data_IF_648380009721
#
_entry.id   IF_648380009721
#
_cell.length_a   1.000
_cell.length_b   1.000
_cell.length_c   1.000
_cell.angle_alpha   90.00
_cell.angle_beta   90.00
_cell.angle_gamma   90.00
#
_symmetry.space_group_name_H-M   'P 1'
#
loop_
_entity.id
_entity.type
_entity.pdbx_description
1 polymer ?
#
# COMPACT_ATOMS: atom_id res chain seq x y z
N UNK A 1 -15.78 1.85 -20.09
CA UNK A 1 -16.10 1.55 -18.98
C UNK A 1 -16.31 2.41 -18.07
N UNK A 2 -17.25 2.26 -16.48
CA UNK A 2 -16.47 3.09 -15.70
C UNK A 2 -15.95 2.63 -14.84
N UNK A 3 -14.53 2.84 -14.95
CA UNK A 3 -13.15 2.14 -14.19
C UNK A 3 -13.18 2.29 -12.95
N UNK A 4 -13.25 1.01 -11.97
CA UNK A 4 -13.21 1.33 -10.41
C UNK A 4 -12.20 1.01 -9.73
N UNK A 5 -11.63 1.73 -8.74
CA UNK A 5 -10.87 0.58 -7.89
C UNK A 5 -11.94 0.78 -6.52
N UNK A 6 -10.85 -0.43 -5.48
CA UNK A 6 -11.83 -0.61 -4.05
C UNK A 6 -11.51 -0.05 -2.92
N UNK A 7 -11.57 0.88 -2.16
CA UNK A 7 -11.29 1.50 -0.65
C UNK A 7 -12.02 0.50 0.31
N UNK A 8 -10.67 -0.78 0.56
CA UNK A 8 -11.44 -1.59 1.47
C UNK A 8 -11.86 -1.23 3.15
N UNK A 9 -12.45 -1.63 3.38
CA UNK A 9 -12.63 -1.09 5.13
C UNK A 9 -13.19 -2.47 5.61
N UNK A 10 -12.65 -2.78 7.00
CA UNK A 10 -13.08 -3.99 8.03
C UNK A 10 -13.86 -3.49 8.49
N UNK A 11 -14.84 -4.34 8.92
CA UNK A 11 -16.39 -4.31 10.14
C UNK A 11 -14.90 -4.31 11.20
N UNK A 12 -14.99 -3.43 12.15
CA UNK A 12 -14.48 -3.40 13.80
C UNK A 12 -15.19 -4.75 14.26
N UNK A 13 -14.36 -5.72 15.08
CA UNK A 13 -15.16 -6.40 15.88
C UNK A 13 -14.90 -6.29 16.86
N UNK A 14 -15.33 -6.30 18.19
CA UNK A 14 -14.80 -5.96 19.52
C UNK A 14 -13.62 -6.13 19.81
N UNK A 15 -13.04 -7.28 19.34
CA UNK A 15 -11.78 -7.84 19.87
C UNK A 15 -10.28 -7.46 18.91
N UNK A 16 -10.23 -6.42 18.34
CA UNK A 16 -8.94 -5.92 17.47
C UNK A 16 -8.04 -5.30 18.34
N UNK A 17 -8.76 -4.67 19.78
CA UNK A 17 -7.85 -3.62 20.12
C UNK A 17 -7.16 -4.48 21.65
N UNK A 18 -7.51 -5.60 21.97
CA UNK A 18 -6.69 -6.41 23.12
C UNK A 18 -6.23 -7.80 22.64
N UNK A 19 -4.59 -8.36 21.93
CA UNK A 19 -4.01 -8.92 22.15
C UNK A 19 -2.47 -8.35 22.85
N UNK A 20 -2.79 -8.04 24.14
CA UNK A 20 -1.45 -8.21 24.71
C UNK A 20 -1.14 -9.51 25.38
N UNK A 21 0.22 -9.78 24.47
CA UNK A 21 0.59 -11.39 24.95
C UNK A 21 1.10 -11.14 26.70
N UNK A 22 0.48 -11.14 28.00
CA UNK A 22 1.07 -11.64 29.15
C UNK A 22 1.36 -12.89 29.46
N UNK A 23 2.65 -13.27 28.93
CA UNK A 23 3.75 -13.57 29.76
C UNK A 23 5.26 -14.54 29.28
N UNK A 24 5.84 -13.01 28.86
CA UNK A 24 7.92 -13.93 28.47
C UNK A 24 7.97 -14.51 29.94
N UNK A 25 8.24 -15.79 29.56
CA UNK A 25 8.89 -16.45 30.49
C UNK A 25 10.56 -16.05 30.27
N UNK A 26 11.03 -16.63 31.73
CA UNK A 26 12.78 -15.86 31.80
C UNK A 26 14.10 -16.37 30.77
N UNK A 27 13.56 -17.45 30.06
CA UNK A 27 14.34 -18.43 28.59
C UNK A 27 14.11 -17.82 27.66
N UNK A 28 13.56 -16.59 26.72
CA UNK A 28 13.77 -15.87 25.89
C UNK A 28 14.65 -14.64 25.77
N UNK A 29 15.27 -14.62 26.66
CA UNK A 29 16.97 -13.54 27.06
C UNK A 29 17.92 -13.64 25.74
N UNK A 30 17.47 -14.53 24.88
CA UNK A 30 18.56 -14.92 23.59
C UNK A 30 18.55 -15.44 22.19
N UNK A 31 17.31 -15.20 22.17
CA UNK A 31 17.09 -15.08 20.42
C UNK A 31 16.90 -14.04 19.91
N UNK A 32 18.08 -13.33 19.10
CA UNK A 32 17.30 -12.27 18.59
C UNK A 32 16.50 -12.15 17.76
N UNK A 33 15.47 -11.98 17.90
CA UNK A 33 14.10 -11.16 16.95
C UNK A 33 14.51 -10.64 15.76
N UNK A 34 14.37 -10.95 14.75
CA UNK A 34 14.74 -10.36 13.52
C UNK A 34 13.64 -9.30 13.70
N UNK A 35 13.99 -7.76 13.10
CA UNK A 35 12.88 -6.99 12.87
C UNK A 35 12.04 -6.84 12.27
N UNK A 36 11.67 -8.06 11.06
CA UNK A 36 10.37 -8.29 10.52
C UNK A 36 9.29 -8.75 11.24
N UNK A 37 9.95 -10.11 11.81
CA UNK A 37 9.42 -10.84 12.92
C UNK A 37 8.57 -9.35 13.95
N UNK A 38 9.55 -9.04 15.06
CA UNK A 38 9.19 -8.35 15.83
C UNK A 38 8.01 -7.38 15.42
N UNK A 39 8.08 -6.52 14.24
CA UNK A 39 7.27 -5.69 14.03
C UNK A 39 5.85 -5.81 12.69
N UNK A 40 6.05 -7.53 12.66
CA UNK A 40 5.17 -7.53 11.63
C UNK A 40 4.27 -8.86 11.99
N UNK A 41 3.03 -8.70 12.11
CA UNK A 41 2.04 -10.07 11.84
C UNK A 41 2.66 -11.05 10.73
N UNK A 42 3.00 -10.76 9.38
CA UNK A 42 3.18 -10.93 8.08
C UNK A 42 4.41 -10.42 7.87
N UNK A 43 5.51 -11.05 7.00
CA UNK A 43 6.24 -10.47 6.66
C UNK A 43 6.10 -9.75 5.30
N UNK A 44 5.66 -8.68 5.34
CA UNK A 44 4.98 -7.75 4.16
C UNK A 44 5.79 -6.44 4.36
N UNK A 45 6.36 -6.11 3.28
CA UNK A 45 6.67 -4.27 3.48
C UNK A 45 6.06 -3.79 1.92
N UNK A 46 6.08 -1.99 2.31
CA UNK A 46 6.00 -1.37 1.34
C UNK A 46 6.83 -0.67 0.73
N UNK A 47 6.92 -0.36 -0.71
CA UNK A 47 7.77 0.20 -1.17
C UNK A 47 8.23 1.63 -0.72
N UNK A 48 7.43 2.65 -0.05
CA UNK A 48 7.21 3.56 0.98
C UNK A 48 8.06 3.34 1.66
N UNK A 49 7.87 1.84 2.76
CA UNK A 49 8.50 2.02 3.83
C UNK A 49 10.03 1.69 3.37
N UNK A 50 10.60 1.06 2.45
CA UNK A 50 11.88 0.81 2.10
C UNK A 50 12.40 2.54 1.43
N UNK A 51 11.72 3.33 0.90
CA UNK A 51 12.08 4.78 0.90
C UNK A 51 12.05 5.16 2.35
N UNK A 52 11.51 5.38 3.13
CA UNK A 52 11.48 5.57 4.24
C UNK A 52 12.58 4.71 4.95
N UNK A 53 13.29 4.36 5.24
CA UNK A 53 14.58 3.41 5.45
C UNK A 53 15.63 3.94 5.00
N UNK A 54 15.75 3.98 3.79
CA UNK A 54 16.83 4.87 3.04
C UNK A 54 16.75 5.96 3.13
N UNK A 55 15.88 7.27 3.82
CA UNK A 55 15.82 8.14 4.84
C UNK A 55 16.97 8.17 5.82
N UNK A 56 16.44 7.14 6.39
CA UNK A 56 17.28 6.97 8.25
C UNK A 56 16.90 5.49 8.86
N UNK A 57 17.27 4.46 9.06
CA UNK A 57 16.81 3.55 9.51
C UNK A 57 16.61 3.30 10.91
N UNK A 58 17.28 4.29 11.34
CA UNK A 58 17.16 4.57 13.14
C UNK A 58 15.49 5.04 13.05
N UNK A 59 15.95 6.11 12.59
CA UNK A 59 14.06 7.11 12.04
C UNK A 59 12.75 6.20 12.45
N UNK A 60 13.41 4.84 11.14
CA UNK A 60 12.28 4.02 11.53
C UNK A 60 11.97 2.94 12.56
N UNK A 61 12.94 2.56 12.52
CA UNK A 61 12.76 1.89 13.68
C UNK A 61 12.73 2.44 15.00
N UNK A 62 12.76 3.31 15.57
CA UNK A 62 11.79 4.51 16.47
C UNK A 62 10.56 4.55 16.21
N UNK A 63 10.18 4.62 14.97
CA UNK A 63 8.85 4.80 15.13
C UNK A 63 8.12 3.34 14.93
N UNK A 64 8.72 2.42 14.45
CA UNK A 64 8.10 1.08 15.06
C UNK A 64 8.20 0.94 16.26
N UNK A 65 9.15 1.06 16.88
CA UNK A 65 9.12 0.88 18.94
C UNK A 65 7.96 1.26 19.31
N UNK A 66 7.87 2.84 18.73
CA UNK A 66 7.19 3.25 19.64
C UNK A 66 5.94 3.84 18.91
N UNK A 67 5.37 2.78 18.03
CA UNK A 67 4.22 2.81 17.32
C UNK A 67 3.82 4.73 16.89
N UNK A 68 5.04 4.99 16.40
CA UNK A 68 4.69 6.83 16.15
C UNK A 68 4.46 6.57 14.82
N UNK A 69 3.39 7.20 14.61
CA UNK A 69 2.99 7.72 12.62
C UNK A 69 3.58 9.43 12.43
N UNK A 70 4.49 9.10 11.67
CA UNK A 70 4.91 10.73 11.34
C UNK A 70 3.75 11.03 9.95
N UNK A 71 3.30 11.78 10.25
CA UNK A 71 2.12 12.89 9.69
C UNK A 71 2.67 14.49 9.50
N UNK A 72 2.53 15.36 8.20
CA UNK A 72 3.04 16.43 8.39
C UNK A 72 1.92 17.16 7.17
N UNK A 73 1.84 18.50 7.51
CA UNK A 73 0.99 18.95 6.76
C UNK A 73 1.26 18.99 5.37
N UNK A 74 3.00 18.63 4.84
CA UNK A 74 3.32 18.64 3.84
C UNK A 74 2.72 17.31 3.03
N UNK A 75 2.45 16.45 3.77
CA UNK A 75 2.05 14.98 3.48
C UNK A 75 0.83 14.97 3.23
N UNK A 76 0.01 15.24 4.74
CA UNK A 76 -1.07 15.51 4.30
C UNK A 76 -1.59 16.04 3.00
N UNK A 77 -1.74 17.51 2.74
CA UNK A 77 -1.56 17.99 1.42
C UNK A 77 -1.23 16.73 0.14
N UNK A 78 -0.20 16.22 0.13
CA UNK A 78 0.53 15.59 -0.63
C UNK A 78 -0.54 14.43 -0.98
N UNK A 79 -1.28 13.84 0.18
CA UNK A 79 -1.86 12.57 0.13
C UNK A 79 -3.03 12.95 -0.36
N UNK A 80 -3.91 14.52 0.06
CA UNK A 80 -5.11 14.52 -0.90
C UNK A 80 -4.79 15.14 -2.26
N UNK A 81 -3.92 15.58 -2.49
CA UNK A 81 -3.37 15.99 -3.74
C UNK A 81 -4.01 14.38 -4.64
N UNK A 82 -2.89 13.68 -4.23
CA UNK A 82 -3.05 12.54 -5.33
C UNK A 82 -4.78 11.73 -4.99
N UNK A 83 -5.31 11.73 -3.74
CA UNK A 83 -6.54 11.34 -4.19
C UNK A 83 -7.69 12.18 -4.94
N UNK A 84 -8.00 13.57 -4.85
CA UNK A 84 -8.23 14.92 -6.05
C UNK A 84 -7.74 13.94 -7.55
N UNK A 85 -6.70 13.98 -7.74
CA UNK A 85 -5.78 13.44 -8.55
C UNK A 85 -6.64 11.44 -9.64
N UNK A 86 -6.75 10.66 -8.80
CA UNK A 86 -7.11 9.30 -8.11
C UNK A 86 -8.62 9.51 -9.13
N UNK A 87 -9.50 9.85 -8.15
CA UNK A 87 -11.07 10.38 -8.36
C UNK A 87 -11.05 11.18 -9.54
N UNK A 88 -10.38 12.18 -10.13
CA UNK A 88 -10.35 12.67 -11.54
C UNK A 88 -10.21 11.17 -12.59
N UNK A 89 -8.93 10.29 -12.29
CA UNK A 89 -9.01 9.08 -12.96
C UNK A 89 -10.30 7.98 -13.41
N UNK A 90 -10.63 7.90 -12.67
CA UNK A 90 -11.53 6.82 -12.00
C UNK A 90 -12.28 7.02 -10.60
N UNK A 91 -13.17 6.11 -10.71
CA UNK A 91 -14.38 6.13 -9.49
C UNK A 91 -13.77 5.09 -8.39
N UNK A 92 -13.90 5.48 -7.10
CA UNK A 92 -13.14 5.06 -6.00
C UNK A 92 -14.43 4.41 -5.13
N UNK A 93 -14.77 3.56 -5.17
CA UNK A 93 -15.55 2.29 -4.23
C UNK A 93 -15.40 2.13 -2.62
N UNK A 94 -15.77 2.55 -2.12
CA UNK A 94 -16.19 2.04 -0.28
C UNK A 94 -16.45 0.97 -0.46
N UNK A 95 -15.97 -0.07 0.34
CA UNK A 95 -16.38 -1.73 0.20
C UNK A 95 -16.08 -2.02 1.66
N UNK A 96 -16.81 -2.21 2.68
CA UNK A 96 -16.82 -3.03 3.44
C UNK A 96 -16.86 -4.81 3.49
N UNK A 97 -15.40 -5.55 3.90
CA UNK A 97 -15.61 -6.66 3.79
C UNK A 97 -14.99 -7.23 5.37
N UNK A 98 -15.62 -8.83 5.12
CA UNK A 98 -16.02 -9.45 6.42
C UNK A 98 -14.76 -10.54 6.63
N UNK A 99 -14.11 -10.85 5.62
CA UNK A 99 -12.60 -11.48 5.93
C UNK A 99 -11.69 -11.42 5.07
N UNK A 100 -10.88 -12.21 4.93
CA UNK A 100 -9.45 -11.74 4.25
C UNK A 100 -9.84 -12.37 3.54
N UNK A 101 -10.45 -13.52 2.77
CA UNK A 101 -10.86 -13.83 1.16
C UNK A 101 -11.07 -13.46 0.63
N UNK A 102 -11.60 -12.32 1.07
CA UNK A 102 -12.79 -11.35 0.40
C UNK A 102 -11.90 -9.97 0.01
N UNK A 103 -11.21 -9.46 1.48
CA UNK A 103 -10.31 -8.76 1.25
C UNK A 103 -9.57 -8.91 -0.14
N UNK A 104 -8.49 -10.14 -0.25
CA UNK A 104 -7.36 -10.10 -1.40
C UNK A 104 -8.32 -10.38 -2.58
N UNK A 105 -9.74 -11.39 -2.88
CA UNK A 105 -10.12 -11.05 -3.99
C UNK A 105 -10.34 -9.60 -4.57
N UNK A 106 -10.93 -8.50 -3.69
CA UNK A 106 -11.45 -7.41 -4.03
C UNK A 106 -9.79 -6.26 -4.63
N UNK A 107 -8.34 -6.46 -3.36
CA UNK A 107 -7.64 -6.21 -3.97
C UNK A 107 -7.24 -6.51 -5.25
N UNK A 108 -7.27 -7.87 -5.45
CA UNK A 108 -6.38 -8.41 -7.15
C UNK A 108 -8.02 -8.03 -8.29
N UNK A 109 -9.27 -7.76 -7.70
CA UNK A 109 -10.34 -6.94 -8.95
C UNK A 109 -9.60 -5.83 -8.68
N UNK A 110 -9.80 -4.84 -7.77
CA UNK A 110 -9.21 -3.60 -8.34
C UNK A 110 -7.84 -3.52 -9.43
N UNK A 111 -6.70 -4.72 -8.99
CA UNK A 111 -5.67 -4.39 -10.09
C UNK A 111 -6.08 -4.85 -11.45
N UNK A 112 -7.35 -5.48 -11.63
CA UNK A 112 -7.92 -6.09 -13.10
C UNK A 112 -8.63 -4.74 -13.40
N UNK A 113 -9.55 -4.20 -12.85
CA UNK A 113 -10.19 -3.37 -13.35
C UNK A 113 -9.29 -2.04 -13.91
N UNK A 114 -8.09 -1.63 -12.85
CA UNK A 114 -7.11 -0.25 -14.10
C UNK A 114 -6.23 -0.77 -14.47
N UNK A 115 -6.01 -2.59 -14.50
CA UNK A 115 -5.35 -2.62 -15.85
C UNK A 115 -6.15 -3.09 -17.17
N UNK A 116 -8.00 -3.32 -17.22
CA UNK A 116 -8.62 -3.24 -18.06
C UNK A 116 -8.59 -1.73 -18.41
N UNK A 117 -8.49 -0.61 -17.64
CA UNK A 117 -8.53 0.47 -17.84
C UNK A 117 -7.17 1.29 -18.54
N UNK A 118 -6.10 0.56 -18.26
CA UNK A 118 -4.71 1.09 -19.09
C UNK A 118 -4.80 0.82 -20.48
N UNK A 119 -5.30 -0.74 -20.71
CA UNK A 119 -5.81 -1.50 -21.77
C UNK A 119 -6.36 -0.54 -23.04
N UNK A 120 -7.85 -0.48 -22.25
CA UNK A 120 -8.74 0.24 -22.93
C UNK A 120 -7.97 2.03 -23.47
N UNK A 121 -7.81 2.24 -22.61
CA UNK A 121 -8.05 4.34 -22.43
C UNK A 121 -6.64 4.87 -22.50
N UNK A 122 -5.51 3.71 -22.08
CA UNK A 122 -3.72 3.93 -22.36
C UNK A 122 -3.31 4.83 -21.37
N UNK A 123 -3.92 5.19 -19.99
CA UNK A 123 -3.32 5.77 -19.03
C UNK A 123 -4.55 5.57 -17.71
N UNK A 124 -3.70 5.27 -16.51
CA UNK A 124 -4.43 4.88 -15.40
C UNK A 124 -3.91 5.99 -14.24
N UNK A 125 -4.43 6.02 -12.75
CA UNK A 125 -3.46 6.48 -11.44
C UNK A 125 -4.00 5.03 -10.41
N UNK A 126 -3.06 4.93 -9.40
CA UNK A 126 -2.98 4.67 -8.36
C UNK A 126 -2.80 2.99 -8.29
N UNK A 127 -2.12 2.51 -9.36
CA UNK A 127 -2.15 0.81 -9.52
C UNK A 127 -2.04 0.43 -8.43
N UNK A 128 -2.05 -0.81 -7.83
CA UNK A 128 -1.67 -1.57 -6.67
C UNK A 128 -0.70 -2.62 -7.45
N UNK A 129 0.34 -3.05 -6.91
CA UNK A 129 1.33 -3.95 -7.39
C UNK A 129 1.61 -4.47 -6.43
N UNK A 130 1.62 -6.53 -6.21
CA UNK A 130 2.05 -7.11 -5.29
C UNK A 130 3.45 -7.81 -6.01
N UNK A 131 4.50 -8.09 -5.23
CA UNK A 131 5.68 -9.11 -5.54
C UNK A 131 5.55 -9.79 -4.59
N UNK A 132 7.26 -10.80 -4.97
CA UNK A 132 7.58 -11.27 -3.70
C UNK A 132 8.82 -11.00 -4.12
N UNK A 133 10.04 -11.24 -2.57
CA UNK A 133 11.48 -10.93 -3.06
C UNK A 133 12.15 -11.73 -1.92
N UNK A 134 12.98 -12.72 -1.96
CA UNK A 134 13.43 -13.98 -0.18
C UNK A 134 12.42 -13.97 0.32
N UNK A 135 11.11 -14.33 0.13
CA UNK A 135 10.12 -14.73 1.10
C UNK A 135 9.22 -13.77 1.77
N UNK A 136 10.06 -12.39 1.37
CA UNK A 136 8.70 -11.22 1.44
C UNK A 136 8.00 -11.03 0.56
N UNK A 137 6.51 -10.48 0.87
CA UNK A 137 5.34 -10.06 0.12
C UNK A 137 6.01 -8.29 -0.12
N UNK A 138 6.32 -7.89 -1.23
CA UNK A 138 6.21 -6.68 -1.69
C UNK A 138 5.11 -5.69 -2.21
N UNK A 139 4.41 -4.86 -1.47
CA UNK A 139 3.38 -3.64 -2.06
C UNK A 139 3.65 -2.62 -2.61
N UNK A 140 3.52 -2.18 -3.53
CA UNK A 140 3.40 -0.79 -3.71
C UNK A 140 2.13 -0.21 -4.68
N UNK A 141 1.95 0.94 -4.43
CA UNK A 141 0.74 1.63 -5.41
C UNK A 141 1.75 3.29 -6.53
N UNK A 142 1.39 2.25 -7.97
CA UNK A 142 1.98 3.50 -8.51
C UNK A 142 1.40 4.74 -9.14
N UNK A 143 1.74 5.40 -8.82
CA UNK A 143 0.43 6.95 -8.71
C UNK A 143 0.22 7.07 -10.55
N UNK A 144 1.02 7.20 -11.62
CA UNK A 144 0.29 6.84 -12.88
C UNK A 144 1.36 6.04 -13.73
N UNK A 145 0.65 5.47 -14.57
CA UNK A 145 0.74 4.48 -15.79
C UNK A 145 0.41 5.31 -17.20
N UNK A 146 1.23 5.14 -18.37
CA UNK A 146 0.79 5.72 -19.31
C UNK A 146 1.28 4.65 -20.67
N UNK A 147 0.96 4.64 -21.35
CA UNK A 147 1.11 4.12 -22.94
C UNK A 147 1.28 5.51 -23.79
N UNK A 148 3.06 5.27 -24.40
CA UNK A 148 3.95 5.70 -24.94
C UNK A 148 4.08 5.20 -26.37
N UNK A 149 3.94 6.21 -27.58
CA UNK A 149 4.80 5.24 -28.82
C UNK A 149 6.37 4.66 -28.42
N UNK A 150 6.18 3.53 -29.10
CA UNK A 150 7.70 2.83 -28.72
C UNK A 150 8.73 3.51 -30.01
N UNK A 151 9.50 4.10 -29.52
CA UNK A 151 10.63 4.51 -30.45
C UNK A 151 9.94 5.06 -31.94
N UNK A 152 8.96 5.83 -32.36
CA UNK A 152 8.60 6.61 -33.42
C UNK A 152 9.09 7.79 -33.19
N UNK A 153 9.75 8.17 -34.06
CA UNK A 153 9.83 10.02 -34.34
C UNK A 153 8.95 10.79 -34.05
N UNK A 154 9.23 11.77 -34.01
CA UNK A 154 7.58 12.58 -33.89
C UNK A 154 6.76 13.22 -34.89
N UNK A 155 6.93 12.47 -36.39
CA UNK A 155 5.95 12.56 -37.46
C UNK A 155 4.66 11.94 -37.61
N UNK A 156 4.67 10.38 -36.67
CA UNK A 156 3.31 10.02 -36.92
C UNK A 156 2.74 9.77 -35.58
N UNK A 157 1.81 10.76 -34.76
CA UNK A 157 1.26 10.62 -33.78
C UNK A 157 0.42 9.10 -34.23
N UNK A 158 0.39 8.50 -33.99
CA UNK A 158 -0.67 7.08 -33.47
C UNK A 158 -1.42 7.65 -32.52
N UNK A 159 -2.69 7.62 -32.77
CA UNK A 159 -3.75 7.46 -31.26
C UNK A 159 -3.59 6.13 -30.86
N UNK A 160 -3.89 6.34 -29.35
CA UNK A 160 -3.77 4.87 -29.00
C UNK A 160 -4.73 4.17 -29.45
N UNK A 161 -4.78 2.90 -29.83
CA UNK A 161 -6.64 1.86 -29.30
C UNK A 161 -5.70 0.33 -28.74
N UNK A 162 -6.82 0.25 -28.21
CA UNK A 162 -6.29 -1.27 -27.76
C UNK A 162 -6.00 -2.14 -28.38
N UNK A 163 -6.32 -2.06 -30.16
CA UNK A 163 -5.60 -3.23 -31.29
C UNK A 163 -4.29 -3.41 -31.06
N UNK A 164 -3.79 -1.77 -30.81
CA UNK A 164 -2.46 -1.87 -30.91
C UNK A 164 -1.53 -1.16 -30.16
N UNK A 165 -1.84 -1.89 -29.30
CA UNK A 165 -0.95 -2.11 -27.40
C UNK A 165 0.53 -1.82 -27.96
N UNK A 166 0.86 -3.47 -28.66
CA UNK A 166 2.20 -3.52 -28.89
C UNK A 166 3.13 -3.10 -29.64
N UNK A 167 2.63 -1.53 -29.71
CA UNK A 167 3.48 -0.19 -30.50
C UNK A 167 3.62 0.47 -29.30
N UNK A 168 3.10 0.35 -28.28
CA UNK A 168 3.27 1.44 -27.08
C UNK A 168 4.30 0.29 -26.32
N UNK A 169 4.60 1.50 -25.29
CA UNK A 169 5.95 1.08 -23.98
C UNK A 169 4.61 2.17 -22.47
N UNK A 170 5.03 1.30 -21.45
CA UNK A 170 4.24 1.59 -20.55
C UNK A 170 5.16 2.53 -19.80
N UNK A 171 5.10 4.09 -19.72
CA UNK A 171 5.69 5.02 -18.99
C UNK A 171 5.01 5.07 -17.38
N UNK A 172 5.96 4.59 -16.53
CA UNK A 172 5.92 4.88 -14.90
C UNK A 172 5.61 6.63 -14.60
N UNK A 173 5.26 7.00 -14.03
CA UNK A 173 5.27 8.65 -13.67
C UNK A 173 5.26 8.41 -11.31
N UNK A 174 5.57 9.20 -11.17
CA UNK A 174 5.64 9.54 -9.76
C UNK A 174 5.34 11.19 -9.47
N UNK A 175 4.01 11.25 -9.05
CA UNK A 175 4.35 12.94 -8.76
C UNK A 175 4.60 13.06 -7.66
N UNK A 176 5.68 14.01 -7.35
CA UNK A 176 5.85 14.80 -6.27
C UNK A 176 5.43 15.91 -6.18
N UNK A 177 4.50 16.47 -4.73
CA UNK A 177 3.89 17.76 -4.31
C UNK A 177 4.77 17.85 -3.54
N UNK A 178 5.21 19.38 -3.44
CA UNK A 178 6.16 20.48 -3.00
C UNK A 178 5.43 21.77 -2.38
N UNK A 179 6.19 22.19 -1.70
CA UNK A 179 5.66 23.24 -0.61
C UNK A 179 5.69 24.73 -1.89
N UNK A 180 7.04 24.71 -2.57
CA UNK A 180 7.44 25.58 -2.84
C UNK A 180 8.57 25.27 -4.67
N UNK A 181 8.58 25.55 -5.60
CA UNK A 181 8.82 25.60 -6.60
C UNK A 181 10.41 25.22 -6.90
N UNK A 182 11.23 24.75 -5.68
CA UNK A 182 12.51 24.27 -5.62
C UNK A 182 12.65 22.76 -5.87
N UNK A 183 13.61 22.44 -6.61
CA UNK A 183 13.82 20.86 -7.10
C UNK A 183 14.48 20.20 -5.76
N UNK A 184 14.30 19.30 -5.56
CA UNK A 184 14.75 18.68 -4.10
C UNK A 184 16.45 18.25 -4.55
N UNK A 185 17.38 18.35 -3.61
CA UNK A 185 18.68 17.90 -4.12
C UNK A 185 18.78 16.60 -4.39
N UNK A 186 19.95 16.04 -4.64
CA UNK A 186 19.78 14.56 -5.55
C UNK A 186 20.10 13.87 -4.60
N UNK A 187 19.98 14.25 -3.64
CA UNK A 187 20.37 13.16 -1.85
C UNK A 187 18.73 12.73 -1.65
N UNK A 188 18.37 13.98 -1.52
CA UNK A 188 16.65 13.48 -1.78
C UNK A 188 15.69 12.72 -2.53
N UNK A 189 16.60 12.89 -4.57
CA UNK A 189 15.97 12.40 -5.03
C UNK A 189 15.94 10.85 -4.91
N UNK A 190 17.38 10.39 -4.43
CA UNK A 190 17.55 9.14 -4.13
C UNK A 190 16.85 7.86 -3.85
N UNK A 191 15.73 8.11 -2.72
CA UNK A 191 14.51 7.58 -2.64
C UNK A 191 13.51 7.57 -3.21
N UNK A 192 13.19 8.53 -4.20
CA UNK A 192 12.71 8.67 -5.07
C UNK A 192 12.60 7.57 -6.58
N UNK A 193 14.34 7.66 -6.57
CA UNK A 193 14.97 6.46 -7.78
C UNK A 193 14.63 5.29 -7.14
N UNK A 194 14.73 4.91 -6.06
CA UNK A 194 14.76 3.44 -5.07
C UNK A 194 12.56 3.03 -5.48
N UNK A 195 12.21 3.99 -5.43
CA UNK A 195 10.70 3.89 -5.10
C UNK A 195 10.54 3.20 -6.57
N UNK A 196 10.65 4.16 -7.62
CA UNK A 196 10.15 3.78 -9.21
C UNK A 196 10.70 3.08 -9.61
N UNK A 197 12.15 2.48 -8.87
CA UNK A 197 12.98 1.34 -9.58
C UNK A 197 12.10 0.11 -8.88
N UNK A 198 12.04 -0.15 -7.50
CA UNK A 198 10.77 -1.14 -7.33
C UNK A 198 9.65 -1.32 -7.93
N UNK A 199 8.57 -0.18 -8.12
CA UNK A 199 7.63 -0.16 -8.94
C UNK A 199 7.87 -0.48 -10.35
N UNK A 200 8.71 -0.24 -11.30
CA UNK A 200 9.10 -1.21 -12.33
C UNK A 200 9.70 -2.64 -11.87
N UNK A 201 10.49 -2.31 -11.31
CA UNK A 201 10.37 -4.38 -11.21
C UNK A 201 10.00 -5.40 -10.97
N UNK A 202 8.73 -4.63 -9.61
CA UNK A 202 7.71 -5.56 -9.23
C UNK A 202 6.42 -5.74 -10.52
N UNK A 203 6.32 -4.60 -10.78
CA UNK A 203 5.35 -4.44 -12.75
C UNK A 203 6.38 -5.09 -13.73
N UNK A 204 7.14 -5.23 -13.85
CA UNK A 204 7.48 -6.06 -14.70
C UNK A 204 7.56 -7.70 -14.35
N UNK A 205 8.10 -7.58 -12.88
CA UNK A 205 7.70 -9.03 -12.81
C UNK A 205 6.02 -10.04 -12.73
N UNK A 206 5.07 -8.85 -12.58
CA UNK A 206 3.97 -8.97 -13.09
C UNK A 206 3.68 -9.14 -14.34
N UNK A 207 3.90 -8.65 -15.34
CA UNK A 207 3.51 -9.11 -16.63
C UNK A 207 4.55 -10.04 -16.67
N UNK A 208 5.66 -10.19 -16.75
CA UNK A 208 6.09 -11.36 -16.90
C UNK A 208 5.76 -13.06 -16.27
N UNK A 209 5.07 -12.82 -15.51
CA UNK A 209 4.26 -13.89 -14.74
C UNK A 209 2.76 -13.76 -15.92
N UNK A 210 2.20 -12.62 -15.93
CA UNK A 210 1.22 -12.61 -17.05
C UNK A 210 0.89 -13.51 -18.88
N UNK A 211 2.76 -13.43 -18.71
CA UNK A 211 3.40 -14.00 -20.42
C UNK A 211 3.48 -15.10 -20.08
N UNK A 212 4.02 -15.83 -19.03
CA UNK A 212 4.44 -16.66 -18.68
C UNK A 212 3.10 -17.76 -18.69
N UNK A 213 1.88 -17.43 -18.35
CA UNK A 213 0.58 -17.91 -17.96
C UNK A 213 -0.07 -18.28 -19.28
N UNK A 214 -0.29 -17.28 -20.13
CA UNK A 214 -0.75 -16.73 -21.41
C UNK A 214 0.09 -17.98 -22.14
N UNK A 215 1.32 -18.17 -22.16
CA UNK A 215 2.25 -19.46 -22.55
C UNK A 215 1.38 -20.80 -22.63
N UNK A 216 1.24 -20.88 -21.36
CA UNK A 216 0.69 -22.31 -20.47
C UNK A 216 -0.83 -22.17 -20.67
N UNK A 217 -1.63 -21.41 -20.64
CA UNK A 217 -2.95 -21.67 -20.84
C UNK A 217 -3.79 -20.65 -21.98
N UNK A 218 -2.85 -21.74 -23.28
CA UNK A 218 -3.47 -20.46 -24.44
C UNK A 218 -4.97 -20.15 -24.89
N UNK A 219 -5.82 -21.61 -24.02
CA UNK A 219 -7.33 -21.47 -24.40
C UNK A 219 -8.02 -20.57 -23.31
N UNK A 220 -7.78 -20.11 -22.46
CA UNK A 220 -7.65 -19.16 -22.09
C UNK A 220 -7.83 -17.53 -22.45
N UNK A 221 -8.45 -17.23 -23.34
CA UNK A 221 -8.53 -15.96 -23.81
C UNK A 221 -9.62 -14.78 -23.57
N UNK A 222 -10.32 -15.19 -22.63
CA UNK A 222 -11.39 -14.26 -22.00
C UNK A 222 -11.84 -14.49 -20.29
N UNK A 223 -12.21 -13.45 -19.94
CA UNK A 223 -12.88 -14.03 -18.74
C UNK A 223 -13.81 -15.41 -18.56
N UNK A 224 -14.90 -15.01 -19.60
CA UNK A 224 -15.57 -15.91 -19.70
C UNK A 224 -14.87 -17.65 -20.30
N UNK A 225 -14.39 -17.82 -20.98
CA UNK A 225 -13.41 -18.80 -20.94
C UNK A 225 -12.40 -19.34 -19.67
N UNK A 226 -12.07 -17.92 -18.99
CA UNK A 226 -11.63 -18.94 -17.40
C UNK A 226 -12.86 -18.88 -16.80
N UNK A 227 -13.90 -18.50 -16.54
CA UNK A 227 -15.42 -19.00 -16.12
C UNK A 227 -15.62 -19.93 -15.93
N UNK A 228 -16.08 -20.62 -17.25
CA UNK A 228 -15.76 -22.14 -17.47
C UNK A 228 -15.25 -23.07 -16.67
N UNK A 229 -13.51 -22.83 -17.53
CA UNK A 229 -12.56 -23.26 -17.04
C UNK A 229 -12.51 -23.84 -15.37
N UNK A 230 -12.55 -22.45 -14.81
CA UNK A 230 -12.83 -22.80 -13.29
C UNK A 230 -14.02 -23.48 -12.83
N UNK A 231 -15.17 -23.25 -13.54
CA UNK A 231 -15.74 -23.79 -13.05
C UNK A 231 -16.26 -25.47 -13.40
N UNK A 232 -14.92 -26.36 -13.88
CA UNK A 232 -15.26 -27.53 -14.83
C UNK A 232 -13.72 -27.78 -14.45
N UNK A 233 -12.90 -27.74 -14.20
CA UNK A 233 -11.49 -27.98 -13.74
C UNK A 233 -11.00 -27.80 -11.92
N UNK A 234 -11.11 -29.00 -11.84
CA UNK A 234 -10.87 -29.38 -10.04
C UNK A 234 -9.11 -29.07 -9.77
N UNK A 235 -8.42 -29.77 -10.78
CA UNK A 235 -7.08 -30.40 -10.50
C UNK A 235 -5.53 -29.37 -11.11
N UNK A 236 -5.82 -28.40 -11.12
CA UNK A 236 -4.15 -27.46 -11.61
C UNK A 236 -3.83 -27.37 -10.36
N UNK A 237 -2.49 -28.59 -10.59
CA UNK A 237 -1.50 -28.18 -9.63
C UNK A 237 -0.51 -26.88 -9.54
N UNK A 238 -1.02 -25.85 -8.86
CA UNK A 238 -0.05 -24.81 -9.43
C UNK A 238 1.33 -24.64 -9.06
N UNK A 239 1.44 -25.46 -7.95
CA UNK A 239 3.17 -25.16 -7.58
C UNK A 239 3.79 -25.49 -8.89
N UNK A 240 3.21 -26.60 -9.72
CA UNK A 240 4.17 -27.33 -10.75
C UNK A 240 3.50 -26.76 -12.07
N UNK A 241 2.83 -25.91 -11.94
CA UNK A 241 2.09 -25.52 -14.01
C UNK A 241 3.50 -24.68 -14.29
N UNK A 242 2.74 -23.59 -13.98
CA UNK A 242 3.76 -22.23 -14.63
C UNK A 242 4.31 -21.09 -13.51
N UNK A 243 5.00 -20.35 -14.13
CA UNK A 243 5.30 -18.94 -12.91
C UNK A 243 4.35 -18.22 -12.40
N UNK A 244 3.58 -17.60 -13.76
CA UNK A 244 2.02 -17.21 -13.55
C UNK A 244 1.22 -17.81 -12.37
N UNK A 245 0.91 -18.79 -12.66
CA UNK A 245 0.17 -20.12 -11.57
C UNK A 245 0.80 -20.00 -10.17
N UNK A 246 1.77 -20.25 -9.71
CA UNK A 246 3.00 -20.51 -8.61
C UNK A 246 2.87 -18.40 -8.28
N UNK A 247 2.72 -17.37 -8.99
CA UNK A 247 2.30 -16.13 -8.50
C UNK A 247 1.32 -16.01 -7.79
N UNK A 248 0.09 -16.26 -8.69
CA UNK A 248 -1.29 -16.47 -8.01
C UNK A 248 -1.40 -17.41 -6.38
N UNK A 249 -0.71 -18.54 -6.66
CA UNK A 249 -0.46 -19.44 -5.72
C UNK A 249 0.22 -18.98 -4.46
N UNK A 250 1.32 -18.52 -4.82
CA UNK A 250 2.24 -17.53 -3.73
C UNK A 250 1.08 -16.27 -2.68
N UNK A 251 0.18 -15.83 -3.72
CA UNK A 251 -0.35 -15.09 -3.48
C UNK A 251 -1.67 -14.97 -1.97
N UNK A 252 -1.86 -16.35 -2.61
CA UNK A 252 -2.95 -16.96 -1.91
C UNK A 252 -2.13 -17.61 -0.37
N UNK A 253 -1.45 -18.84 -0.56
CA UNK A 253 -0.49 -18.94 0.30
C UNK A 253 -0.16 -18.50 1.69
N UNK A 254 0.38 -17.38 0.72
CA UNK A 254 0.98 -16.41 1.44
C UNK A 254 -0.14 -16.00 3.18
N UNK A 255 -1.10 -15.96 2.63
CA UNK A 255 -2.53 -15.48 3.63
C UNK A 255 -2.96 -16.55 4.26
N UNK A 256 -2.52 -18.27 3.57
CA UNK A 256 -3.19 -19.51 4.27
C UNK A 256 -4.42 -19.56 3.83
N UNK A 257 -4.67 -19.24 2.22
CA UNK A 257 -5.94 -19.09 1.72
C UNK A 257 -5.74 -20.23 0.64
N UNK A 258 -6.89 -21.04 0.28
CA UNK A 258 -7.12 -21.79 -1.01
C UNK A 258 -7.85 -20.67 -1.83
N UNK A 259 -7.46 -20.03 -3.06
CA UNK A 259 -8.49 -19.74 -4.17
C UNK A 259 -9.36 -20.65 -5.08
N UNK A 260 -9.59 -21.84 -4.77
CA UNK A 260 -10.21 -22.59 -5.76
C UNK A 260 -11.97 -22.82 -4.55
N UNK A 261 -11.48 -22.28 -3.48
CA UNK A 261 -12.56 -22.44 -2.38
C UNK A 261 -14.20 -21.45 -3.17
N UNK A 262 -15.10 -21.49 -3.20
CA UNK A 262 -16.09 -21.01 -3.74
C UNK A 262 -16.35 -19.88 -2.94
N UNK A 263 -16.78 -18.56 -2.82
CA UNK A 263 -17.01 -17.41 -1.77
C UNK A 263 -17.96 -18.07 -0.96
N UNK A 264 -19.07 -18.43 -1.61
CA UNK A 264 -20.61 -18.64 -0.42
C UNK A 264 -20.12 -20.38 0.58
N UNK A 265 -18.85 -21.40 0.09
CA UNK A 265 -18.40 -21.96 0.50
C UNK A 265 -17.50 -21.54 1.81
N UNK A 266 -16.48 -20.63 1.56
CA UNK A 266 -15.46 -20.18 2.30
C UNK A 266 -16.16 -18.94 3.34
N UNK A 267 -17.08 -18.65 3.16
CA UNK A 267 -18.57 -17.45 3.90
C UNK A 267 -18.82 -19.02 4.61
N UNK A 268 -19.51 -19.80 4.61
CA UNK A 268 -20.33 -20.79 5.33
C UNK A 268 -19.41 -21.85 6.38
N UNK A 269 -17.77 -21.41 6.32
CA UNK A 269 -17.25 -22.28 6.97
C UNK A 269 -16.37 -21.19 8.31
N UNK A 270 -16.35 -19.95 7.27
CA UNK A 270 -16.28 -19.10 8.53
C UNK A 270 -17.60 -18.72 9.14
N UNK A 271 -18.48 -18.69 9.12
CA UNK A 271 -19.89 -19.18 10.31
C UNK A 271 -19.85 -20.07 11.01
N UNK A 272 -19.51 -21.10 10.47
CA UNK A 272 -18.95 -22.10 11.33
C UNK A 272 -18.37 -22.13 12.42
N UNK A 273 -17.25 -21.49 11.72
CA UNK A 273 -16.03 -21.21 12.80
C UNK A 273 -16.21 -20.28 13.95
N UNK A 274 -17.46 -18.85 13.81
CA UNK A 274 -17.53 -18.40 14.59
C UNK A 274 -18.79 -18.73 15.78
N UNK A 275 -19.50 -19.63 14.95
CA UNK A 275 -20.21 -20.55 15.97
C UNK A 275 -19.81 -21.42 17.08
N UNK A 276 -18.99 -22.12 16.70
CA UNK A 276 -17.62 -23.00 17.40
C UNK A 276 -17.00 -22.18 18.59
N UNK A 277 -16.22 -21.00 18.14
CA UNK A 277 -16.30 -19.91 19.75
C UNK A 277 -17.27 -19.23 19.27
N UNK A 278 -18.41 -19.07 19.80
CA UNK A 278 -18.96 -17.89 20.82
C UNK A 278 -18.51 -17.09 21.44
N UNK A 279 -18.59 -16.34 21.24
CA UNK A 279 -18.12 -14.65 22.39
C UNK A 279 -18.82 -14.85 23.46
N UNK A 280 -18.58 -14.98 24.40
CA UNK A 280 -19.68 -14.87 25.87
C UNK A 280 -19.70 -12.84 25.66
N UNK A 281 -21.31 -12.97 24.94
CA UNK A 281 -21.21 -11.76 25.43
C UNK A 281 -21.92 -11.72 26.70
N UNK A 282 -21.58 -10.90 27.98
CA UNK A 282 -21.94 -10.58 29.49
C UNK A 282 -22.93 -9.65 28.88
N UNK A 283 -24.02 -10.39 29.00
CA UNK A 283 -25.20 -9.74 29.44
C UNK A 283 -25.64 -9.97 30.78
N UNK A 284 -25.08 -8.84 31.53
CA UNK A 284 -25.73 -8.80 33.32
C UNK A 284 -26.86 -7.45 33.13
N UNK A 285 -28.09 -7.61 33.73
CA UNK A 285 -29.25 -7.16 34.42
C UNK A 285 -28.84 -5.75 34.57
N UNK A 286 -30.36 -4.78 34.79
CA UNK A 286 -30.03 -3.57 34.87
C UNK A 286 -30.63 -2.83 36.50
N UNK A 287 -29.48 -1.72 36.64
CA UNK A 287 -30.01 -0.67 37.65
C UNK A 287 -29.60 -1.25 38.74
N UNK A 288 -28.43 -0.32 39.49
CA UNK A 288 -29.31 0.45 40.82
C UNK A 288 -27.78 1.59 40.75
N UNK A 289 -28.20 2.86 41.11
CA UNK A 289 -27.24 3.92 41.58
C UNK A 289 -26.38 3.65 43.23
N UNK A 290 -25.05 4.08 42.61
CA UNK A 290 -24.48 4.89 44.17
C UNK A 290 -23.04 5.30 43.87
N UNK A 291 -23.12 6.66 43.72
CA UNK A 291 -21.38 7.23 43.90
C UNK A 291 -20.61 6.95 44.71
N UNK A 292 -19.55 7.07 44.00
CA UNK A 292 -18.16 7.91 44.59
C UNK A 292 -16.57 7.17 43.87
N UNK A 293 -16.10 8.63 43.69
CA UNK A 293 -14.92 8.69 42.69
C UNK A 293 -13.81 7.83 43.00
N UNK A 294 -12.55 7.75 42.02
CA UNK A 294 -11.76 8.62 41.76
C UNK A 294 -11.81 9.16 40.19
N UNK A 295 -11.36 10.45 40.17
CA UNK A 295 -10.72 11.14 39.00
C UNK A 295 -9.81 10.23 37.99
N UNK A 296 -10.17 9.75 36.56
CA UNK A 296 -9.35 9.47 35.88
C UNK A 296 -9.55 10.04 34.47
N UNK A 297 -8.42 10.42 33.87
CA UNK A 297 -8.12 11.38 32.82
C UNK A 297 -8.70 10.94 31.39
N UNK A 298 -9.99 11.97 30.93
CA UNK A 298 -10.50 12.11 29.66
C UNK A 298 -9.54 12.73 28.59
N UNK A 299 -8.90 12.10 28.28
CA UNK A 299 -8.43 12.25 26.52
C UNK A 299 -7.87 10.98 26.01
N UNK A 300 -8.46 9.72 25.71
CA UNK A 300 -8.45 8.66 24.82
C UNK A 300 -9.16 8.73 23.82
N UNK A 301 -9.31 9.69 22.94
CA UNK A 301 -9.53 10.42 21.59
C UNK A 301 -8.43 9.63 20.83
N UNK A 302 -8.94 8.27 20.07
CA UNK A 302 -8.59 7.75 18.60
C UNK A 302 -9.15 8.98 17.54
N UNK A 303 -7.85 10.23 17.85
CA UNK A 303 -8.08 11.00 16.48
C UNK A 303 -7.57 10.55 15.33
N UNK A 304 -8.59 9.19 14.65
CA UNK A 304 -8.90 9.74 13.29
C UNK A 304 -10.22 10.00 13.63
N UNK A 305 -11.12 11.06 13.30
CA UNK A 305 -12.17 10.92 12.62
C UNK A 305 -12.13 10.12 11.63
N UNK A 306 -12.78 9.43 11.94
CA UNK A 306 -13.72 8.32 11.06
C UNK A 306 -15.10 9.13 10.78
N UNK A 307 -14.54 10.44 9.96
CA UNK A 307 -16.02 10.99 9.09
C UNK A 307 -16.37 9.30 8.86
N UNK A 308 -17.57 9.16 9.30
CA UNK A 308 -18.65 8.00 8.72
C UNK A 308 -18.34 8.36 7.14
N UNK A 309 -17.80 7.76 6.32
CA UNK A 309 -17.26 7.69 4.86
C UNK A 309 -18.18 6.16 4.56
N UNK A 310 -18.74 7.14 3.97
CA UNK A 310 -20.46 6.19 3.13
C UNK A 310 -19.95 4.84 2.82
N UNK A 311 -20.53 3.94 3.22
CA UNK A 311 -20.19 2.42 2.72
C UNK A 311 -20.98 2.46 1.18
N UNK A 312 -19.82 2.44 0.49
CA UNK A 312 -20.76 2.10 -1.14
C UNK A 312 -21.68 0.87 -1.00
N UNK A 313 -20.80 -0.18 -0.65
CA UNK A 313 -21.45 -1.63 -1.26
C UNK A 313 -20.81 -2.58 0.03
N UNK A 314 -20.87 -3.65 0.03
CA UNK A 314 -20.21 -4.70 0.65
C UNK A 314 -19.19 -6.01 -0.27
N UNK A 315 -18.79 -6.32 -0.08
CA UNK A 315 -17.53 -7.02 -0.27
C UNK A 315 -18.67 -8.31 -0.99
N UNK A 316 -19.45 -8.87 -0.89
CA UNK A 316 -20.13 -10.29 -1.11
C UNK A 316 -21.03 -9.50 -1.97
N UNK A 317 -21.24 -8.47 -2.43
CA UNK A 317 -22.32 -7.79 -3.55
C UNK A 317 -21.20 -7.53 -4.57
N UNK A 318 -19.91 -6.90 -4.38
CA UNK A 318 -18.80 -6.79 -5.25
C UNK A 318 -18.88 -8.26 -6.39
N UNK A 319 -18.65 -9.34 -5.45
CA UNK A 319 -17.53 -10.68 -5.36
C UNK A 319 -18.76 -11.36 -6.71
N UNK A 320 -20.12 -11.47 -6.02
CA UNK A 320 -21.23 -11.81 -6.65
C UNK A 320 -20.97 -12.57 -8.26
N UNK A 321 -20.53 -12.09 -8.74
CA UNK A 321 -20.28 -12.32 -10.03
C UNK A 321 -19.17 -13.46 -10.59
N UNK A 322 -18.62 -13.26 -9.57
CA UNK A 322 -17.55 -14.63 -9.36
C UNK A 322 -17.63 -15.88 -8.72
N UNK A 323 -17.00 -17.19 -9.26
CA UNK A 323 -17.29 -18.13 -8.33
C UNK A 323 -16.37 -18.64 -7.37
N UNK A 324 -15.29 -17.98 -7.67
CA UNK A 324 -13.37 -17.84 -6.36
C UNK A 324 -12.99 -17.19 -6.80
N UNK A 325 -11.93 -16.87 -5.96
CA UNK A 325 -10.78 -15.68 -6.44
C UNK A 325 -10.20 -16.21 -6.85
N UNK A 326 -9.68 -17.51 -7.57
CA UNK A 326 -8.77 -18.18 -8.76
C UNK A 326 -9.41 -17.48 -10.05
N UNK A 327 -10.74 -17.25 -10.03
CA UNK A 327 -10.95 -16.59 -11.58
C UNK A 327 -10.40 -15.43 -11.61
N UNK A 328 -10.12 -14.50 -10.35
CA UNK A 328 -10.25 -12.93 -10.49
C UNK A 328 -8.54 -12.91 -10.45
N UNK A 329 -7.74 -14.25 -10.19
CA UNK A 329 -6.25 -14.16 -9.72
C UNK A 329 -6.14 -14.60 -11.76
N UNK A 330 -6.83 -15.57 -12.58
CA UNK A 330 -6.56 -15.97 -13.99
C UNK A 330 -7.02 -14.67 -14.74
N UNK A 331 -8.28 -13.71 -14.42
CA UNK A 331 -7.89 -12.58 -15.13
C UNK A 331 -7.07 -11.31 -14.79
N UNK A 332 -6.85 -11.22 -13.69
CA UNK A 332 -5.41 -10.79 -13.82
C UNK A 332 -3.90 -10.85 -14.62
N UNK A 333 -4.12 -12.06 -14.55
CA UNK A 333 -2.90 -12.85 -15.29
C UNK A 333 -3.04 -12.45 -16.90
N UNK A 334 -4.34 -12.49 -17.16
CA UNK A 334 -4.86 -12.41 -18.43
C UNK A 334 -4.61 -10.71 -18.94
N UNK A 335 -4.71 -9.50 -18.19
CA UNK A 335 -4.84 -7.96 -18.16
C UNK A 335 -3.13 -7.90 -18.15
N UNK A 336 -2.90 -8.72 -17.48
CA UNK A 336 -1.03 -8.66 -17.69
C UNK A 336 -0.31 -9.00 -18.67
N UNK A 337 -0.79 -9.99 -19.35
CA UNK A 337 -0.16 -10.86 -20.38
C UNK A 337 -0.48 -9.97 -21.82
N UNK A 338 -1.32 -9.19 -21.87
CA UNK A 338 -1.60 -8.43 -23.07
C UNK A 338 -0.37 -7.31 -22.75
N UNK A 339 0.11 -6.58 -21.60
CA UNK A 339 0.54 -5.37 -21.82
C UNK A 339 1.92 -5.02 -22.24
N UNK A 340 2.58 -4.42 -23.00
CA UNK A 340 3.83 -4.30 -23.33
C UNK A 340 4.55 -4.16 -22.40
N UNK A 341 6.20 -3.81 -22.59
CA UNK A 341 7.30 -3.43 -22.08
C UNK A 341 7.36 -2.34 -21.06
N UNK A 342 8.25 -2.32 -20.48
CA UNK A 342 8.02 -1.04 -19.68
C UNK A 342 8.91 -0.47 -19.83
N UNK A 343 8.95 1.35 -20.21
CA UNK A 343 10.18 2.15 -20.50
C UNK A 343 11.26 1.75 -19.64
N UNK A 344 12.66 2.10 -19.88
CA UNK A 344 13.47 1.85 -19.11
C UNK A 344 14.15 3.48 -18.44
N UNK A 345 13.31 4.56 -18.77
CA UNK A 345 13.35 5.97 -18.19
C UNK A 345 11.90 5.95 -17.64
N UNK A 346 11.85 6.16 -15.78
CA UNK A 346 10.66 6.05 -15.41
C UNK A 346 10.82 8.30 -15.51
N UNK A 347 9.82 8.38 -15.31
CA UNK A 347 9.16 10.20 -15.28
C UNK A 347 9.02 10.57 -13.82
N UNK A 348 9.32 11.30 -13.16
CA UNK A 348 8.79 12.21 -11.96
C UNK A 348 8.14 13.68 -12.09
N UNK A 349 7.45 13.82 -11.90
CA UNK A 349 6.82 15.52 -12.26
C UNK A 349 6.78 16.24 -10.59
N UNK A 350 7.38 16.86 -10.48
CA UNK A 350 6.98 17.83 -9.21
C UNK A 350 6.08 18.83 -9.36
N UNK A 351 5.25 18.67 -8.53
CA UNK A 351 4.27 19.78 -8.08
C UNK A 351 4.45 20.68 -7.29
N UNK A 352 3.56 21.37 -7.22
CA UNK A 352 3.39 22.91 -6.61
C UNK A 352 1.85 23.53 -6.43
N UNK A 353 1.16 23.59 -5.69
CA UNK A 353 -0.34 23.83 -5.89
C UNK A 353 -1.03 23.60 -7.16
N UNK A 354 -0.78 22.15 -7.57
CA UNK A 354 -1.35 21.89 -8.56
C UNK A 354 -1.05 22.03 -10.10
N UNK A 355 0.32 22.33 -9.98
CA UNK A 355 0.83 22.94 -11.25
C UNK A 355 1.73 22.28 -11.43
N UNK A 356 2.15 21.37 -12.32
CA UNK A 356 3.86 20.48 -12.63
C UNK A 356 4.98 21.82 -12.78
N UNK A 357 5.63 22.36 -12.19
CA UNK A 357 6.78 23.23 -12.60
C UNK A 357 8.17 22.44 -12.61
N UNK A 358 8.59 21.41 -12.83
CA UNK A 358 9.50 20.21 -13.10
C UNK A 358 9.22 18.93 -13.67
N UNK A 359 9.76 18.41 -14.28
CA UNK A 359 9.81 16.90 -14.96
C UNK A 359 11.34 16.92 -14.51
N UNK A 360 11.51 15.44 -14.57
CA UNK A 360 12.95 14.60 -14.32
C UNK A 360 12.48 13.05 -14.45
N UNK A 361 13.43 12.83 -15.12
CA UNK A 361 13.76 11.46 -16.12
C UNK A 361 14.67 10.60 -15.45
N UNK A 362 14.49 9.28 -14.72
CA UNK A 362 15.67 8.53 -13.79
C UNK A 362 15.60 6.99 -14.86
N UNK A 363 16.92 6.74 -14.51
CA UNK A 363 16.98 5.08 -14.96
C UNK A 363 17.62 4.67 -13.64
N UNK A 364 16.87 3.28 -13.50
CA UNK A 364 16.99 2.65 -12.56
C UNK A 364 17.08 0.98 -12.67
N UNK A 365 18.83 0.84 -13.45
CA UNK A 365 19.16 -0.37 -13.60
C UNK A 365 18.61 -1.47 -12.42
N UNK A 366 18.13 -2.71 -13.06
CA UNK A 366 17.77 -3.67 -12.15
C UNK A 366 18.36 -4.41 -11.17
N UNK A 367 20.10 -4.40 -11.52
CA UNK A 367 20.78 -4.87 -10.53
C UNK A 367 20.96 -4.12 -9.42
N UNK A 368 21.19 -2.70 -9.66
CA UNK A 368 20.90 -1.37 -8.35
C UNK A 368 19.86 -1.81 -7.60
N UNK A 369 18.47 -1.60 -8.09
CA UNK A 369 17.35 -1.68 -6.98
C UNK A 369 17.44 -2.98 -6.60
N UNK A 370 18.11 -4.47 -6.95
CA UNK A 370 18.15 -5.85 -6.27
C UNK A 370 18.88 -5.44 -5.34
N UNK A 371 20.51 -4.69 -5.48
CA UNK A 371 21.88 -5.00 -4.33
C UNK A 371 21.06 -3.26 -2.98
N UNK A 372 20.48 -2.61 -3.55
CA UNK A 372 19.73 -1.62 -2.59
C UNK A 372 18.44 -2.32 -1.80
N UNK A 373 17.51 -3.07 -2.29
CA UNK A 373 16.45 -4.01 -1.69
C UNK A 373 17.33 -5.01 -0.82
N UNK A 374 18.91 -5.95 -0.97
CA UNK A 374 19.14 -6.61 -0.23
C UNK A 374 19.91 -6.10 0.60
N UNK A 375 20.44 -4.85 0.61
CA UNK A 375 20.87 -4.43 1.67
C UNK A 375 19.88 -3.46 2.36
N UNK A 376 18.61 -3.13 2.69
CA UNK A 376 17.82 -2.42 2.84
C UNK A 376 16.96 -3.66 4.04
N UNK A 377 16.72 -4.85 3.08
CA UNK A 377 16.74 -6.34 3.70
C UNK A 377 17.52 -6.72 4.58
N UNK A 378 18.38 -6.68 4.98
CA UNK A 378 19.42 -7.18 6.05
C UNK A 378 19.32 -6.71 6.95
N UNK A 379 18.66 -5.10 7.43
CA UNK A 379 18.36 -4.72 8.70
C UNK A 379 17.05 -5.67 8.91
N UNK A 380 16.09 -5.98 8.10
CA UNK A 380 14.33 -6.52 8.67
C UNK A 380 14.48 -8.04 8.87
N UNK A 381 15.68 -8.28 8.25
CA UNK A 381 15.94 -9.67 8.50
C UNK A 381 17.10 -10.24 9.29
N UNK A 382 17.21 -9.25 10.35
CA UNK A 382 18.05 -9.18 11.54
C UNK A 382 19.70 -9.51 11.33
N UNK A 383 20.46 -9.45 9.94
CA UNK A 383 21.62 -9.73 9.56
C UNK A 383 22.30 -8.20 9.74
N UNK A 384 21.73 -6.92 9.89
CA UNK A 384 23.20 -6.50 10.74
C UNK A 384 21.62 -5.33 11.35
N UNK A 385 22.12 -4.54 12.04
CA UNK A 385 21.57 -3.28 12.88
C UNK A 385 21.07 -2.16 11.89
N UNK A 386 20.00 -1.15 12.17
CA UNK A 386 19.90 0.02 12.20
C UNK A 386 20.81 1.08 11.94
N UNK A 387 21.26 1.38 11.00
CA UNK A 387 22.16 2.25 10.64
C UNK A 387 21.29 3.86 10.72
N UNK A 388 22.08 5.11 11.14
CA UNK A 388 21.89 6.41 11.66
C UNK A 388 22.65 7.00 10.15
N UNK A 389 21.96 7.99 10.53
CA UNK A 389 22.56 9.25 9.36
C UNK A 389 24.05 9.80 9.63
N UNK A 390 24.42 9.65 8.94
CA UNK A 390 26.09 10.37 9.37
C UNK A 390 26.44 11.62 9.22
N UNK A 391 27.62 12.37 9.63
CA UNK A 391 27.27 13.29 10.22
C UNK A 391 27.67 14.31 8.66
N UNK A 392 27.78 13.69 7.90
CA UNK A 392 28.25 14.51 6.14
C UNK A 392 26.25 14.53 5.90
N UNK A 393 25.53 14.07 6.41
CA UNK A 393 24.02 14.18 5.93
C UNK A 393 23.06 14.67 7.08
N UNK A 394 23.81 15.04 8.33
CA UNK A 394 23.22 15.26 9.42
C UNK A 394 21.90 16.48 9.22
N UNK A 395 22.23 17.35 7.86
CA UNK A 395 21.00 17.84 7.44
C UNK A 395 19.72 17.51 7.72
N UNK A 396 19.71 16.32 7.26
CA UNK A 396 18.28 14.89 6.80
C UNK A 396 17.81 15.05 8.49
N UNK A 397 18.48 15.23 9.16
CA UNK A 397 17.76 15.10 11.15
C UNK A 397 17.08 16.59 11.46
N UNK A 398 17.54 17.59 10.37
CA UNK A 398 16.59 19.10 10.58
C UNK A 398 15.16 19.24 10.29
N UNK A 399 15.12 17.69 9.74
CA UNK A 399 13.78 17.11 8.75
C UNK A 399 13.16 15.64 9.63
N UNK A 400 13.89 15.43 10.66
CA UNK A 400 13.37 14.07 11.34
C UNK A 400 11.84 14.30 12.67
N UNK A 401 10.37 13.77 11.99
CA UNK A 401 9.66 14.02 13.51
C UNK A 401 9.88 13.31 14.39
N UNK A 402 11.49 12.42 14.66
CA UNK A 402 11.33 11.54 15.89
C UNK A 402 12.43 11.95 16.35
N UNK A 403 12.69 12.86 16.14
CA UNK A 403 14.53 13.84 16.49
C UNK A 403 14.42 13.52 18.33
N UNK A 404 13.19 14.12 18.70
CA UNK A 404 13.61 13.51 20.35
C UNK A 404 14.12 12.42 20.86
N UNK A 405 13.21 11.48 20.17
CA UNK A 405 13.58 9.82 20.57
C UNK A 405 14.76 9.44 20.18
N UNK A 406 15.83 10.45 19.20
CA UNK A 406 17.09 9.61 18.55
C UNK A 406 18.19 9.92 19.57
N UNK A 407 18.67 8.88 20.17
CA UNK A 407 19.97 9.26 21.13
C UNK A 407 21.91 9.25 20.06
N UNK A 408 21.24 9.22 18.63
CA UNK A 408 22.63 8.78 17.62
C UNK A 408 22.62 10.10 16.47
N UNK A 409 21.61 11.45 17.03
CA UNK A 409 21.57 11.98 16.18
C UNK A 409 23.12 12.98 16.11
N UNK A 410 23.51 13.04 14.99
CA UNK A 410 24.87 14.31 14.40
C UNK A 410 24.80 15.29 14.58
N UNK A 411 23.63 15.63 14.86
CA UNK A 411 23.67 17.69 15.47
C UNK A 411 24.55 17.65 16.55
N UNK A 412 24.86 19.36 16.73
CA UNK A 412 25.07 19.45 18.19
C UNK A 412 24.14 19.53 19.12
N UNK A 413 24.17 19.55 20.33
CA UNK A 413 23.06 19.62 21.30
C UNK A 413 22.18 20.71 21.29
N UNK A 414 22.33 21.38 20.89
CA UNK A 414 22.09 22.96 20.95
C UNK A 414 21.10 23.49 19.29
N UNK A 415 21.60 22.55 18.27
CA UNK A 415 21.11 22.20 17.18
C UNK A 415 19.54 21.05 17.81
N UNK A 416 19.88 20.09 18.20
CA UNK A 416 18.89 19.16 18.27
C UNK A 416 17.57 19.55 19.08
N UNK A 417 18.20 20.37 19.94
CA UNK A 417 17.20 21.08 20.75
C UNK A 417 16.00 22.05 19.92
N UNK A 418 16.75 22.72 19.55
CA UNK A 418 15.74 23.68 18.37
C UNK A 418 15.09 22.97 17.41
N UNK A 419 15.89 21.67 16.87
CA UNK A 419 14.56 21.13 16.12
C UNK A 419 13.92 19.99 17.00
N UNK A 420 14.20 19.62 17.88
CA UNK A 420 12.82 19.29 18.87
C UNK A 420 11.95 20.12 19.21
N UNK A 421 12.03 21.24 19.64
CA UNK A 421 11.27 22.34 19.64
C UNK A 421 10.67 22.61 18.47
N UNK A 422 10.52 23.13 17.23
CA UNK A 422 10.81 23.54 16.03
C UNK A 422 9.27 21.88 15.72
N UNK A 423 9.67 20.64 16.11
CA UNK A 423 8.59 19.94 15.65
C UNK A 423 7.13 19.96 16.24
N UNK A 424 7.79 19.94 18.25
CA UNK A 424 6.67 20.42 19.26
C UNK A 424 6.05 21.74 18.64
N UNK A 425 5.98 22.49 18.00
CA UNK A 425 5.50 23.89 17.88
C UNK A 425 4.56 23.10 16.29
N UNK A 426 5.49 22.44 15.44
CA UNK A 426 4.37 22.29 14.20
C UNK A 426 3.19 20.93 14.42
N UNK A 427 3.52 20.38 15.09
CA UNK A 427 2.31 19.36 16.08
C UNK A 427 1.33 20.18 16.55
N UNK A 428 1.72 21.00 17.58
CA UNK A 428 0.54 21.90 18.26
C UNK A 428 0.08 22.82 17.30
N UNK A 429 0.44 23.61 16.03
CA UNK A 429 -0.05 24.26 15.04
C UNK A 429 -1.37 23.42 14.33
N UNK A 430 -0.36 22.04 13.82
CA UNK A 430 -1.40 20.89 13.54
C UNK A 430 -2.83 20.63 13.97
N UNK A 431 -2.41 20.64 15.64
CA UNK A 431 -3.21 20.17 16.78
C UNK A 431 -4.53 21.64 16.62
N UNK A 432 -4.10 22.67 16.63
CA UNK A 432 -5.11 24.01 16.71
C UNK A 432 -5.69 23.79 15.26
N UNK A 433 -4.86 23.74 14.12
CA UNK A 433 -5.78 23.79 12.92
C UNK A 433 -6.77 22.67 12.66
N UNK A 434 -6.91 21.36 13.17
CA UNK A 434 -7.78 20.85 13.06
C UNK A 434 -9.05 20.84 14.22
N UNK A 435 -8.76 21.61 15.14
CA UNK A 435 -9.95 21.78 16.30
C UNK A 435 -10.98 22.98 15.66
N UNK A 436 -9.74 23.74 14.68
CA UNK A 436 -10.60 24.84 14.29
C UNK A 436 -11.71 24.59 12.87
N UNK A 437 -10.49 23.64 12.37
CA UNK A 437 -12.35 22.88 11.06
C UNK A 437 -12.84 21.71 11.59
N UNK A 438 -12.80 21.28 13.08
CA UNK A 438 -13.71 20.69 13.51
C UNK A 438 -15.06 21.81 13.75
N UNK A 439 -14.97 23.28 14.14
CA UNK A 439 -15.93 23.91 14.75
C UNK A 439 -16.92 24.04 13.84
N UNK A 440 -18.42 23.31 13.82
CA UNK A 440 -19.70 23.13 12.75
C UNK A 440 -20.19 25.07 12.19
N UNK A 441 -20.25 24.73 11.17
CA UNK A 441 -20.54 26.29 10.31
C UNK A 441 -21.90 26.67 10.85
N UNK A 442 -22.36 26.59 11.90
CA UNK A 442 -23.72 26.98 12.57
C UNK A 442 -23.68 28.00 13.30
N UNK A 443 -23.01 28.54 14.49
CA UNK A 443 -22.55 29.33 15.18
C UNK A 443 -22.09 30.66 14.53
N UNK A 444 -21.82 30.86 13.00
CA UNK A 444 -21.72 32.59 12.42
C UNK A 444 -23.06 33.27 11.74
N UNK A 445 -24.23 32.79 12.38
CA UNK A 445 -25.53 33.21 11.72
C UNK A 445 -26.13 33.83 13.20
N UNK A 446 -25.73 34.43 13.87
CA UNK A 446 -26.32 35.30 15.06
C UNK A 446 -25.69 36.30 14.86
N UNK A 447 -25.24 37.47 14.26
CA UNK A 447 -25.42 39.41 15.26
C UNK A 447 -26.28 40.61 13.20
#
# INVERSE_FOLDING_TARGET
MNISSFRIKRRKTSEDDEKQDESLGLEELLEVVSPIDKFKTKPVLGVTTFSRQMWCEKSLEICLEKNIKITSKAMEEGIKHHEELELEDHQVISVMVDNEYEKIAIEMLSIVNLLDGLIERGHIRELPIIGFYNGIMLRGIVDSLQLKPNGITEATHHNYVPKNINNFIILITDTKTRRNTTLPSNVQQKTTVLQLGLYRKILGEMIDFGKAWRKCHSSLTSSEAIKEHVSSSSTTDFPNCCSGCKFIHGIFEFHGLDPRVSFAEFQKLEDEKRKQHPIERNSSPGTENRSDAPAEDPNHESAKSDVETDIDTDGKSVLEKFNNALEIGFNLLLSLSVLPGIQSEMKVEYDCQGKTFATKWYKSPQQTVELELDYLLGWWLGSREAEFVRASEAWKCKFCNVIEHCQVCPLSLEEKEKYIEQVRQNELESLLLKDLETIPSTEFALK
#
